data_IF_915410929531
#
_entry.id   IF_915410929531
#
_cell.length_a   1.000
_cell.length_b   1.000
_cell.length_c   1.000
_cell.angle_alpha   90.00
_cell.angle_beta   90.00
_cell.angle_gamma   90.00
#
_symmetry.space_group_name_H-M   'P 1'
#
loop_
_entity.id
_entity.type
_entity.pdbx_description
1 polymer ?
#
# COMPACT_ATOMS: atom_id res chain seq x y z
N UNK A 1 -1.11 1.38 -3.56
CA UNK A 1 -2.20 0.60 -3.66
C UNK A 1 -2.99 0.50 -2.55
N UNK A 2 -3.93 -0.30 -2.40
CA UNK A 2 -4.49 0.00 -0.93
C UNK A 2 -3.78 -1.70 0.08
N UNK A 3 -3.96 -1.26 1.40
CA UNK A 3 -3.96 -2.60 2.27
C UNK A 3 -3.78 -3.83 1.87
N UNK A 4 -5.33 -4.11 1.87
CA UNK A 4 -5.17 -5.80 1.71
C UNK A 4 -4.26 -5.99 0.06
N UNK A 5 -4.38 -5.58 -0.90
CA UNK A 5 -3.65 -5.59 -2.22
C UNK A 5 -2.07 -6.01 -1.76
N UNK A 6 -1.30 -5.00 -0.84
CA UNK A 6 -0.14 -5.07 -0.45
C UNK A 6 0.46 -6.83 0.26
N UNK A 7 -1.03 -6.80 1.74
CA UNK A 7 -0.75 -8.16 1.75
C UNK A 7 -0.96 -9.50 1.11
N UNK A 8 -1.76 -9.31 0.20
CA UNK A 8 -1.91 -10.04 -0.49
C UNK A 8 -0.67 -10.39 -1.65
N UNK A 9 -0.33 -9.38 -2.18
CA UNK A 9 1.31 -9.53 -3.05
C UNK A 9 2.25 -10.03 -2.44
N UNK A 10 2.55 -9.88 -1.22
CA UNK A 10 3.34 -10.46 -0.33
C UNK A 10 3.24 -11.60 -0.21
N UNK A 11 1.97 -12.16 -0.19
CA UNK A 11 1.91 -13.75 0.34
C UNK A 11 1.76 -14.38 -1.33
N UNK A 12 1.91 -14.10 -2.36
CA UNK A 12 1.93 -14.14 -3.61
C UNK A 12 3.56 -14.39 -4.01
N UNK A 13 4.25 -13.60 -3.58
CA UNK A 13 5.87 -13.52 -3.45
C UNK A 13 6.29 -14.66 -2.88
N UNK A 14 6.01 -14.69 -1.48
CA UNK A 14 6.33 -15.64 -0.09
C UNK A 14 6.40 -16.67 0.16
N UNK A 15 4.71 -17.02 -0.41
CA UNK A 15 4.13 -18.02 -0.35
C UNK A 15 3.48 -18.43 1.85
N UNK A 16 3.63 -17.43 2.28
CA UNK A 16 3.72 -17.18 3.53
C UNK A 16 3.00 -15.99 3.85
N UNK A 17 2.27 -15.75 5.54
CA UNK A 17 2.32 -14.42 5.45
C UNK A 17 2.65 -14.36 7.27
N UNK A 18 4.18 -13.91 7.91
CA UNK A 18 3.78 -13.57 9.12
C UNK A 18 3.11 -12.43 9.56
N UNK A 19 3.26 -12.30 10.69
CA UNK A 19 2.95 -10.96 11.58
C UNK A 19 3.72 -9.86 10.74
N UNK A 20 4.83 -10.00 11.02
CA UNK A 20 6.09 -9.05 10.37
C UNK A 20 6.14 -8.76 9.16
N UNK A 21 5.38 -9.76 8.13
CA UNK A 21 5.92 -9.28 6.36
C UNK A 21 4.84 -8.85 6.52
N UNK A 22 3.23 -9.11 7.30
CA UNK A 22 1.87 -8.37 6.81
C UNK A 22 1.94 -6.83 7.58
N UNK A 23 2.45 -6.46 8.88
CA UNK A 23 3.14 -4.88 8.97
C UNK A 23 4.33 -4.50 7.90
N UNK A 24 4.98 -5.03 7.51
CA UNK A 24 5.93 -4.42 6.69
C UNK A 24 5.27 -3.92 5.01
N UNK A 25 4.32 -4.98 4.74
CA UNK A 25 3.67 -5.07 3.17
C UNK A 25 2.81 -3.56 3.34
N UNK A 26 2.37 -3.50 4.69
CA UNK A 26 1.58 -2.05 4.63
C UNK A 26 2.19 -0.56 5.15
N UNK A 27 3.56 -1.04 5.88
CA UNK A 27 4.21 -0.07 6.69
C UNK A 27 4.40 1.66 6.08
N UNK A 28 4.73 1.53 4.35
CA UNK A 28 5.03 2.81 3.70
C UNK A 28 3.78 3.78 3.75
N UNK A 29 2.34 3.35 4.04
CA UNK A 29 1.27 3.67 4.11
C UNK A 29 1.29 4.40 5.14
N UNK A 30 1.13 3.19 6.65
CA UNK A 30 1.20 3.87 7.82
C UNK A 30 2.44 4.97 8.47
N UNK A 31 3.18 5.30 7.55
CA UNK A 31 4.74 6.16 7.42
C UNK A 31 4.14 7.32 6.83
N UNK A 32 3.43 7.29 5.44
CA UNK A 32 2.91 8.28 4.64
C UNK A 32 1.96 9.24 5.57
N UNK A 33 1.59 8.89 6.16
CA UNK A 33 0.68 9.67 7.75
C UNK A 33 1.23 10.32 8.90
N UNK A 34 3.17 10.12 9.36
CA UNK A 34 3.87 10.90 9.56
C UNK A 34 4.65 11.81 8.78
N UNK A 35 5.04 10.97 7.63
CA UNK A 35 6.00 12.11 6.92
C UNK A 35 5.43 12.15 5.31
N UNK A 36 4.71 13.54 4.78
CA UNK A 36 4.16 13.72 4.13
C UNK A 36 4.61 13.88 2.36
N UNK A 37 6.08 13.50 2.60
CA UNK A 37 7.09 12.98 1.18
C UNK A 37 6.71 11.58 0.58
N UNK A 38 6.60 11.39 -0.28
CA UNK A 38 6.85 9.86 -1.00
C UNK A 38 7.53 9.64 -0.79
N UNK A 39 8.96 10.11 -0.78
CA UNK A 39 10.00 9.45 -0.56
C UNK A 39 10.47 9.24 0.95
N UNK A 40 10.28 10.09 1.52
CA UNK A 40 10.14 9.30 3.20
C UNK A 40 9.42 8.09 3.64
N UNK A 41 8.44 8.25 2.96
CA UNK A 41 7.49 7.00 3.38
C UNK A 41 7.60 5.83 2.28
N UNK A 42 7.45 5.72 1.33
CA UNK A 42 7.91 5.05 0.47
C UNK A 42 9.24 4.42 -0.44
N UNK A 43 9.80 5.18 -0.23
CA UNK A 43 11.56 5.25 -0.90
C UNK A 43 12.44 5.19 0.22
N UNK A 44 12.18 4.30 1.00
CA UNK A 44 12.99 3.88 1.88
C UNK A 44 13.87 2.81 2.26
N UNK A 45 12.56 1.81 1.60
CA UNK A 45 13.51 0.15 1.66
C UNK A 45 14.70 -0.43 1.76
N UNK A 46 15.63 0.72 1.17
CA UNK A 46 16.78 -0.30 1.21
C UNK A 46 17.68 -0.06 2.13
N UNK A 47 17.43 1.52 2.40
CA UNK A 47 18.23 2.12 3.46
C UNK A 47 17.98 1.24 5.15
N UNK A 48 15.96 1.07 5.12
CA UNK A 48 15.71 0.15 6.22
C UNK A 48 16.29 -1.32 5.92
N UNK A 49 16.48 -2.07 4.95
CA UNK A 49 17.44 -2.95 4.95
C UNK A 49 18.59 -2.91 5.33
N UNK A 50 19.55 -2.02 4.87
CA UNK A 50 20.88 -1.86 5.24
C UNK A 50 20.84 -1.81 6.79
N UNK A 51 19.49 -0.56 7.27
CA UNK A 51 19.98 -0.27 8.95
C UNK A 51 19.49 -1.49 9.77
N UNK A 52 19.11 -2.41 9.07
CA UNK A 52 17.79 -3.86 10.24
C UNK A 52 18.43 -5.29 9.62
N UNK A 53 19.95 -5.04 8.90
CA UNK A 53 20.26 -6.13 8.34
C UNK A 53 21.10 -7.35 9.66
N UNK A 54 21.37 -6.78 10.61
CA UNK A 54 21.85 -7.78 11.69
C UNK A 54 20.42 -7.87 12.79
N UNK A 55 19.42 -7.42 12.36
CA UNK A 55 18.21 -7.55 13.06
C UNK A 55 17.00 -9.08 12.72
N UNK A 56 17.61 -10.13 12.78
CA UNK A 56 16.86 -11.02 11.72
C UNK A 56 15.72 -11.10 12.52
N UNK A 57 14.98 -11.23 12.89
CA UNK A 57 13.70 -10.95 14.28
C UNK A 57 12.65 -9.74 13.06
N UNK A 58 13.41 -8.66 12.26
CA UNK A 58 13.32 -7.93 11.67
C UNK A 58 13.29 -7.71 10.35
N UNK A 59 13.45 -8.94 9.57
CA UNK A 59 13.98 -9.17 8.20
C UNK A 59 12.82 -9.62 7.12
N UNK A 60 11.57 -9.99 8.20
CA UNK A 60 10.22 -10.02 7.14
C UNK A 60 9.57 -9.46 7.23
N UNK A 61 9.95 -8.42 8.24
CA UNK A 61 8.84 -6.58 8.34
C UNK A 61 9.98 -5.93 7.14
N UNK A 62 11.22 -5.58 6.96
CA UNK A 62 11.85 -5.34 6.20
C UNK A 62 11.36 -5.74 4.59
N UNK A 63 11.29 -7.14 5.04
CA UNK A 63 11.09 -7.68 3.00
C UNK A 63 10.06 -7.12 2.80
N UNK A 64 8.91 -7.58 3.84
CA UNK A 64 7.75 -6.51 3.61
C UNK A 64 7.38 -5.15 2.91
N UNK A 65 8.07 -4.13 3.45
CA UNK A 65 8.15 -2.70 3.13
C UNK A 65 8.91 -2.76 1.77
N UNK A 66 9.57 -3.71 1.29
CA UNK A 66 10.11 -3.30 -0.20
C UNK A 66 9.75 -4.05 -1.00
N UNK A 67 8.41 -5.24 -0.87
CA UNK A 67 7.23 -5.52 -1.53
C UNK A 67 6.33 -4.34 -1.77
N UNK A 68 6.12 -3.21 -0.95
CA UNK A 68 5.56 -2.20 -1.31
C UNK A 68 6.17 -0.98 -1.95
N UNK A 69 7.45 -0.55 -1.44
CA UNK A 69 7.35 0.82 -2.22
C UNK A 69 8.09 0.78 -3.41
N UNK A 70 8.68 2.61 -3.88
CA UNK A 70 9.09 2.41 -5.02
C UNK A 70 10.67 2.49 -4.80
N UNK A 71 11.45 2.51 -3.83
CA UNK A 71 13.05 2.27 -4.13
C UNK A 71 13.31 1.24 -2.61
N UNK A 72 13.65 -0.08 -2.81
CA UNK A 72 13.49 -0.60 -4.33
C UNK A 72 11.90 -0.43 -5.02
N UNK A 73 11.86 -0.85 -6.17
CA UNK A 73 10.83 -1.29 -6.78
C UNK A 73 10.09 -2.09 -6.48
N UNK A 74 9.11 -1.87 -5.32
CA UNK A 74 8.20 -2.44 -5.26
C UNK A 74 6.58 -2.58 -6.21
N UNK A 75 5.57 -3.31 -5.11
CA UNK A 75 4.41 -2.76 -6.27
C UNK A 75 3.74 -1.52 -6.57
N UNK A 76 3.87 -0.43 -5.68
CA UNK A 76 3.21 0.78 -5.72
C UNK A 76 4.58 1.18 -7.04
N UNK A 77 6.11 1.27 -7.05
CA UNK A 77 6.43 1.11 -8.40
C UNK A 77 5.75 1.22 -9.55
N UNK A 78 5.23 0.09 -9.62
CA UNK A 78 4.44 -1.01 -10.74
C UNK A 78 3.09 -0.19 -11.29
N UNK A 79 2.67 0.26 -10.07
CA UNK A 79 0.94 0.81 -9.88
C UNK A 79 0.89 2.15 -9.87
N UNK A 80 1.90 3.12 -9.66
CA UNK A 80 2.08 4.56 -9.47
C UNK A 80 3.19 4.85 -10.65
N UNK A 81 4.34 4.56 -10.75
CA UNK A 81 5.20 5.32 -11.43
C UNK A 81 5.92 4.67 -13.03
N UNK A 82 5.64 3.37 -13.04
CA UNK A 82 5.52 3.01 -14.04
C UNK A 82 5.96 1.29 -14.66
N UNK A 83 5.01 1.10 -15.70
CA UNK A 83 4.09 0.02 -16.02
C UNK A 83 4.23 -0.30 -17.44
N UNK A 84 4.87 -1.23 -17.82
CA UNK A 84 5.40 -1.84 -19.73
C UNK A 84 5.81 -0.46 -20.47
N UNK A 85 5.09 -0.11 -21.48
CA UNK A 85 5.28 1.64 -22.18
C UNK A 85 4.66 2.62 -21.90
N UNK A 86 3.64 2.52 -20.69
CA UNK A 86 2.54 3.25 -20.32
C UNK A 86 3.56 4.76 -19.51
N UNK A 87 3.08 5.79 -19.78
CA UNK A 87 3.56 6.74 -19.56
C UNK A 87 3.97 6.92 -17.54
N UNK A 88 2.80 5.96 -17.02
CA UNK A 88 2.79 5.76 -15.60
C UNK A 88 2.52 4.91 -15.24
N UNK A 89 2.58 4.26 -13.88
CA UNK A 89 2.26 3.07 -13.47
C UNK A 89 0.60 2.55 -14.07
N UNK A 90 0.40 1.13 -13.61
CA UNK A 90 -0.84 0.74 -13.93
C UNK A 90 -1.87 1.35 -13.51
N UNK A 91 -2.21 1.90 -12.09
CA UNK A 91 -3.42 2.30 -11.48
C UNK A 91 -3.28 3.99 -12.39
N UNK A 92 -2.41 4.54 -12.89
CA UNK A 92 -2.86 5.67 -12.95
C UNK A 92 -3.41 5.74 -14.71
N UNK A 93 -3.03 4.72 -15.39
CA UNK A 93 -3.30 4.77 -17.03
C UNK A 93 -4.56 4.05 -16.87
N UNK A 94 -4.91 3.12 -16.23
CA UNK A 94 -6.36 2.92 -15.86
C UNK A 94 -7.43 3.69 -15.26
N UNK A 95 -6.90 4.90 -14.30
CA UNK A 95 -7.51 6.13 -13.62
C UNK A 95 -7.72 7.07 -14.56
N UNK A 96 -6.73 7.46 -15.60
CA UNK A 96 -7.12 8.24 -16.71
C UNK A 96 -8.87 7.93 -17.63
N UNK A 97 -9.26 6.90 -17.88
CA UNK A 97 -10.80 6.80 -18.12
C UNK A 97 -11.70 7.15 -17.25
N UNK A 98 -11.76 7.59 -15.72
CA UNK A 98 -12.65 7.83 -15.25
C UNK A 98 -12.21 9.33 -14.80
N UNK A 99 -11.37 10.17 -15.15
CA UNK A 99 -10.92 11.42 -14.11
C UNK A 99 -11.75 12.51 -14.29
N UNK A 100 -13.21 12.48 -15.44
CA UNK A 100 -14.18 13.43 -15.06
C UNK A 100 -14.59 13.35 -14.21
N UNK A 101 -15.33 11.81 -14.23
CA UNK A 101 -16.31 11.40 -13.10
C UNK A 101 -15.81 11.14 -11.73
N UNK A 102 -14.35 11.14 -11.49
CA UNK A 102 -14.12 11.29 -9.90
C UNK A 102 -13.79 12.46 -9.71
N UNK A 103 -13.01 13.41 -10.54
CA UNK A 103 -13.38 14.69 -10.57
C UNK A 103 -14.71 15.54 -9.63
N UNK A 104 -15.97 14.72 -10.32
CA UNK A 104 -17.19 15.24 -10.19
C UNK A 104 -17.49 14.58 -8.77
N UNK A 105 -17.45 13.36 -8.37
CA UNK A 105 -17.83 12.24 -7.76
C UNK A 105 -16.97 12.67 -6.13
N UNK A 106 -15.94 13.58 -6.25
CA UNK A 106 -15.24 13.96 -5.30
C UNK A 106 -14.75 15.19 -5.02
N UNK A 107 -15.73 15.84 -5.67
CA UNK A 107 -15.45 17.84 -5.47
C UNK A 107 -14.24 18.13 -5.53
N UNK A 108 -13.18 17.58 -6.37
CA UNK A 108 -11.96 17.90 -6.65
C UNK A 108 -11.45 19.24 -7.22
N UNK A 109 -10.39 20.08 -7.11
CA UNK A 109 -9.93 20.71 -8.62
C UNK A 109 -9.03 19.53 -9.60
N UNK A 110 -9.60 20.49 -10.58
CA UNK A 110 -8.92 19.10 -12.05
C UNK A 110 -7.28 18.80 -11.87
N UNK A 111 -6.45 19.68 -11.38
CA UNK A 111 -5.16 18.97 -11.18
C UNK A 111 -5.14 17.87 -9.91
N UNK A 112 -6.20 17.85 -8.90
CA UNK A 112 -6.01 16.41 -8.53
C UNK A 112 -6.88 15.29 -9.23
N UNK A 113 -7.41 15.48 -10.27
CA UNK A 113 -8.35 14.18 -10.68
C UNK A 113 -7.74 13.16 -10.97
N UNK A 114 -6.46 13.41 -11.77
CA UNK A 114 -5.63 11.80 -12.08
C UNK A 114 -5.09 10.96 -11.05
N UNK A 115 -4.51 12.05 -10.10
CA UNK A 115 -4.13 11.29 -8.72
C UNK A 115 -5.46 10.56 -8.03
N UNK A 116 -6.57 11.22 -8.29
CA UNK A 116 -7.58 10.62 -7.34
C UNK A 116 -8.13 9.77 -7.57
N UNK A 117 -8.48 9.44 -9.19
CA UNK A 117 -8.72 8.08 -9.74
C UNK A 117 -7.62 7.09 -9.57
N UNK A 118 -6.42 7.24 -9.67
CA UNK A 118 -5.24 5.79 -9.40
C UNK A 118 -6.09 5.13 -8.26
N UNK A 119 -6.32 6.36 -7.10
CA UNK A 119 -7.05 5.92 -5.75
C UNK A 119 -8.33 4.79 -6.12
N UNK A 120 -9.14 5.38 -6.79
CA UNK A 120 -10.25 4.48 -7.17
C UNK A 120 -9.73 3.13 -8.07
N UNK A 121 -9.10 3.16 -8.90
CA UNK A 121 -8.52 2.07 -9.39
C UNK A 121 -8.07 0.87 -8.56
N UNK A 122 -7.12 1.61 -7.50
CA UNK A 122 -6.30 0.52 -6.83
C UNK A 122 -7.38 0.25 -5.51
N UNK A 123 -8.77 1.22 -5.47
CA UNK A 123 -9.99 0.33 -4.66
C UNK A 123 -11.02 -0.92 -5.09
N UNK A 124 -11.05 -0.71 -6.71
CA UNK A 124 -10.88 -1.90 -7.33
C UNK A 124 -10.37 -2.53 -7.74
N UNK A 125 -9.11 -2.63 -7.61
CA UNK A 125 -8.10 -3.84 -7.18
C UNK A 125 -8.14 -4.65 -5.83
N UNK A 126 -8.78 -4.07 -4.85
CA UNK A 126 -8.92 -4.10 -3.39
C UNK A 126 -9.96 -5.41 -3.59
N UNK A 127 -11.20 -4.57 -3.68
CA UNK A 127 -12.57 -5.53 -4.26
C UNK A 127 -12.04 -6.36 -5.18
N UNK A 128 -11.72 -6.53 -6.25
CA UNK A 128 -11.18 -7.67 -7.17
C UNK A 128 -10.45 -8.81 -6.12
N UNK A 129 -9.76 -8.28 -5.46
CA UNK A 129 -8.99 -9.53 -4.82
C UNK A 129 -9.72 -10.44 -3.67
N UNK A 130 -10.13 -9.04 -2.82
CA UNK A 130 -11.33 -9.31 -1.79
C UNK A 130 -11.17 -10.63 -0.99
N UNK A 131 -10.27 -10.87 -0.39
CA UNK A 131 -9.71 -11.98 0.38
C UNK A 131 -9.40 -11.96 1.91
N UNK A 132 -10.51 -12.89 2.47
CA UNK A 132 -10.53 -13.22 3.49
C UNK A 132 -9.40 -13.39 4.58
N UNK A 133 -8.37 -13.91 4.02
CA UNK A 133 -7.51 -14.65 4.61
C UNK A 133 -6.43 -12.99 4.70
N UNK A 134 -6.25 -12.04 4.21
CA UNK A 134 -5.68 -10.82 4.12
C UNK A 134 -6.35 -10.09 5.49
N UNK A 135 -7.12 -10.27 5.38
CA UNK A 135 -8.48 -9.57 6.70
C UNK A 135 -8.10 -10.14 8.30
N UNK A 136 -7.90 -11.58 8.10
CA UNK A 136 -7.34 -12.35 9.43
C UNK A 136 -5.99 -12.28 9.32
N UNK A 137 -4.97 -12.08 8.70
CA UNK A 137 -3.54 -11.72 8.89
C UNK A 137 -3.14 -10.21 9.11
N UNK A 138 -3.80 -9.21 8.44
CA UNK A 138 -4.22 -7.61 9.41
C UNK A 138 -4.35 -8.02 10.89
N UNK A 139 -5.65 -8.19 11.17
CA UNK A 139 -6.29 -8.58 12.45
C UNK A 139 -5.03 -9.13 13.35
N UNK A 140 -4.27 -10.36 12.99
CA UNK A 140 -2.95 -10.66 14.06
C UNK A 140 -2.41 -10.20 14.19
N UNK A 141 -1.52 -9.13 13.00
CA UNK A 141 -0.26 -8.53 12.80
C UNK A 141 -0.78 -7.45 13.76
N UNK A 142 -1.83 -6.09 13.42
CA UNK A 142 -2.07 -5.16 14.72
C UNK A 142 -2.40 -5.55 15.93
N UNK A 143 -2.54 -6.81 16.02
CA UNK A 143 -2.94 -7.69 17.67
C UNK A 143 -1.41 -7.77 18.32
N UNK A 144 -0.66 -7.77 17.18
CA UNK A 144 0.95 -8.09 18.18
C UNK A 144 1.64 -7.47 18.83
N UNK A 145 1.29 -6.86 20.22
CA UNK A 145 1.40 -5.90 20.49
C UNK A 145 3.23 -5.72 20.70
N UNK A 146 4.09 -7.03 20.76
CA UNK A 146 5.34 -6.82 21.41
C UNK A 146 6.01 -6.85 20.23
N UNK A 147 5.25 -7.16 18.82
CA UNK A 147 6.16 -7.01 17.41
C UNK A 147 5.85 -5.46 17.37
N UNK A 148 4.94 -5.42 17.21
CA UNK A 148 4.35 -3.53 16.99
C UNK A 148 5.13 -2.83 17.95
N UNK A 149 5.24 -2.89 19.11
CA UNK A 149 6.57 -2.40 20.28
C UNK A 149 8.25 -2.43 19.52
N UNK A 150 8.25 -3.21 19.03
CA UNK A 150 9.60 -3.62 18.63
C UNK A 150 10.08 -2.46 17.18
N UNK A 151 8.95 -2.73 16.65
CA UNK A 151 8.58 -1.86 14.43
C UNK A 151 8.97 -0.41 15.37
N UNK A 152 8.10 -0.17 16.34
CA UNK A 152 8.31 1.12 16.81
C UNK A 152 9.15 1.84 17.30
N UNK A 153 9.98 1.03 17.95
CA UNK A 153 11.17 1.07 18.43
C UNK A 153 12.13 1.76 17.68
N UNK A 154 12.67 0.94 16.38
CA UNK A 154 13.64 0.71 15.16
C UNK A 154 13.29 2.11 14.06
N UNK A 155 11.63 1.91 13.84
CA UNK A 155 11.55 3.10 12.68
C UNK A 155 11.49 4.12 13.86
N UNK A 156 10.96 4.13 14.71
CA UNK A 156 11.48 5.77 15.58
C UNK A 156 13.20 6.34 15.57
N UNK A 157 13.79 5.22 15.58
CA UNK A 157 15.38 5.85 16.10
C UNK A 157 15.72 5.94 14.34
N UNK A 158 15.20 5.37 13.42
CA UNK A 158 15.48 5.50 11.95
C UNK A 158 14.95 7.07 11.40
N UNK A 159 13.97 7.09 11.79
CA UNK A 159 13.28 8.21 11.32
C UNK A 159 13.02 9.58 12.46
N UNK A 160 13.93 9.43 13.42
CA UNK A 160 14.80 10.22 14.26
C UNK A 160 13.49 10.99 14.96
N UNK A 161 12.47 10.00 15.58
CA UNK A 161 11.27 10.74 16.31
C UNK A 161 11.23 9.62 17.75
N UNK A 162 9.78 9.33 18.48
CA UNK A 162 9.57 9.07 19.44
C UNK A 162 8.66 7.81 19.24
N UNK A 163 9.23 6.78 19.98
CA UNK A 163 8.56 5.15 19.70
C UNK A 163 7.16 5.57 19.73
N UNK A 164 6.53 6.18 20.95
CA UNK A 164 5.04 6.46 20.69
C UNK A 164 4.59 6.73 19.31
N UNK A 165 5.20 7.77 18.61
CA UNK A 165 4.66 8.45 17.66
C UNK A 165 4.06 7.31 16.31
N UNK A 166 5.24 6.28 16.07
CA UNK A 166 4.94 5.36 15.08
C UNK A 166 3.53 4.37 16.15
N UNK A 167 3.94 3.86 17.43
CA UNK A 167 3.26 3.21 18.00
C UNK A 167 1.73 3.38 17.73
N UNK A 168 1.41 5.19 18.37
CA UNK A 168 -0.02 5.45 17.74
C UNK A 168 -0.39 5.63 16.63
N UNK A 169 0.79 5.70 15.71
CA UNK A 169 -0.05 5.43 14.48
C UNK A 169 -0.28 3.98 13.65
N UNK A 170 0.43 3.23 14.25
CA UNK A 170 -0.09 2.09 13.73
C UNK A 170 -1.65 1.69 14.62
N UNK A 171 -1.43 2.05 15.65
CA UNK A 171 -2.94 1.50 15.87
C UNK A 171 -3.93 2.38 15.77
N UNK A 172 -3.96 3.62 15.33
CA UNK A 172 -4.62 4.24 14.66
C UNK A 172 -4.93 4.05 13.21
N UNK A 173 -3.77 3.74 12.45
CA UNK A 173 -4.36 3.47 10.88
C UNK A 173 -4.97 2.10 10.59
N UNK A 174 -5.09 1.34 11.81
CA UNK A 174 -6.81 0.47 11.89
C UNK A 174 -7.94 1.15 11.48
N UNK A 175 -8.30 2.38 12.08
CA UNK A 175 -9.44 2.57 11.53
C UNK A 175 -9.58 3.75 10.15
N UNK A 176 -8.55 3.89 9.68
CA UNK A 176 -8.29 4.61 8.57
C UNK A 176 -8.60 3.38 6.81
N UNK A 177 -8.80 2.29 7.56
CA UNK A 177 -8.61 0.93 6.70
C UNK A 177 -9.54 0.00 6.68
N UNK A 178 -10.69 -0.23 6.17
CA UNK A 178 -11.29 -1.20 5.97
C UNK A 178 -10.76 -2.80 5.41
N UNK A 179 -10.64 -3.59 7.06
CA UNK A 179 -10.54 -5.06 6.91
C UNK A 179 -11.56 -5.84 7.03
N UNK A 180 -12.61 -5.78 7.63
CA UNK A 180 -12.96 -6.66 7.89
C UNK A 180 -14.40 -6.93 6.91
N UNK A 181 -14.50 -6.05 6.22
CA UNK A 181 -15.99 -6.42 5.16
C UNK A 181 -15.67 -5.90 4.26
N UNK A 182 -14.80 -6.00 2.99
CA UNK A 182 -14.22 -5.33 1.80
C UNK A 182 -15.65 -4.81 0.42
N UNK A 183 -16.42 -4.11 0.46
CA UNK A 183 -17.41 -3.93 -0.33
C UNK A 183 -17.10 -2.20 -0.94
N UNK A 184 -17.64 -1.83 -2.12
CA UNK A 184 -17.63 -1.04 -2.70
C UNK A 184 -17.52 0.46 -1.53
N UNK A 185 -19.00 -0.08 -1.13
CA UNK A 185 -19.55 1.24 0.06
C UNK A 185 -18.65 1.59 1.21
N UNK A 186 -17.93 0.35 1.59
CA UNK A 186 -16.96 0.26 2.88
C UNK A 186 -15.77 1.14 2.81
N UNK A 187 -15.21 0.11 1.48
CA UNK A 187 -14.06 1.53 0.53
C UNK A 187 -14.52 2.77 0.50
N UNK A 188 -15.45 3.57 -0.16
CA UNK A 188 -15.91 4.58 -0.20
C UNK A 188 -15.95 5.67 0.68
N UNK A 189 -16.68 4.68 1.90
CA UNK A 189 -16.91 5.51 3.27
C UNK A 189 -15.34 5.92 4.10
N UNK A 190 -14.26 4.56 4.01
CA UNK A 190 -13.05 4.85 4.43
C UNK A 190 -12.37 5.88 3.66
N UNK A 191 -12.71 6.35 2.09
CA UNK A 191 -11.92 7.05 1.46
C UNK A 191 -12.29 8.90 2.18
N UNK A 192 -13.85 8.49 2.33
CA UNK A 192 -14.59 9.91 2.81
C UNK A 192 -13.92 10.71 3.96
N UNK A 193 -13.07 9.18 4.54
CA UNK A 193 -12.35 9.73 5.82
C UNK A 193 -11.24 10.50 5.97
N UNK A 194 -10.45 9.39 4.67
CA UNK A 194 -8.96 10.15 4.40
C UNK A 194 -9.19 11.59 3.55
N UNK A 195 -9.80 11.59 2.78
CA UNK A 195 -10.24 12.53 1.95
C UNK A 195 -10.72 13.65 2.88
N UNK A 196 -11.57 13.95 3.81
CA UNK A 196 -11.82 14.57 4.72
C UNK A 196 -10.46 14.82 5.35
N UNK A 197 -9.40 13.91 6.17
CA UNK A 197 -8.42 14.35 7.39
C UNK A 197 -7.32 14.92 6.54
N UNK A 198 -7.06 14.68 4.93
CA UNK A 198 -5.92 14.91 4.82
C UNK A 198 -6.09 16.25 3.56
N UNK A 199 -7.40 16.87 3.05
CA UNK A 199 -7.97 17.95 1.78
C UNK A 199 -9.06 18.42 2.48
N UNK A 200 -9.85 18.54 3.36
CA UNK A 200 -10.71 18.67 4.17
C UNK A 200 -11.98 18.45 2.82
N UNK A 201 -12.47 17.67 2.08
CA UNK A 201 -13.54 17.60 1.37
C UNK A 201 -14.29 16.46 1.44
N UNK A 202 -15.23 16.76 1.39
CA UNK A 202 -16.56 15.22 1.53
C UNK A 202 -16.60 14.84 0.06
N UNK A 203 -16.32 13.64 0.17
CA UNK A 203 -17.09 12.81 -1.27
C UNK A 203 -18.30 12.70 -1.30
N UNK A 204 -18.63 12.40 -2.66
CA UNK A 204 -20.25 11.84 -2.47
C UNK A 204 -20.16 10.02 -2.90
N UNK A 205 -20.59 9.53 -1.61
CA UNK A 205 -20.03 8.48 -1.18
C UNK A 205 -20.81 7.36 -2.13
N UNK A 206 -22.13 7.36 -2.67
CA UNK A 206 -22.88 6.48 -3.84
C UNK A 206 -21.78 6.73 -4.79
N UNK A 207 -21.85 7.93 -5.41
CA UNK A 207 -20.83 7.59 -6.68
C UNK A 207 -19.66 7.72 -6.78
N UNK A 208 -18.91 7.37 -5.44
CA UNK A 208 -17.28 6.79 -5.92
C UNK A 208 -17.61 5.47 -5.15
N UNK A 209 -18.55 4.71 -4.89
CA UNK A 209 -18.99 3.33 -4.65
C UNK A 209 -19.27 2.91 -6.23
N UNK A 210 -19.81 3.14 -6.77
CA UNK A 210 -20.33 3.23 -8.28
C UNK A 210 -18.92 3.05 -9.29
N UNK A 211 -17.87 4.06 -8.78
CA UNK A 211 -16.40 4.42 -9.85
C UNK A 211 -15.90 3.40 -9.03
N UNK A 212 -16.22 2.53 -7.86
CA UNK A 212 -15.05 1.37 -7.42
C UNK A 212 -15.51 0.11 -8.18
N UNK A 213 -16.70 -0.08 -8.46
CA UNK A 213 -16.83 -1.16 -8.69
C UNK A 213 -16.92 -0.73 -10.52
N UNK A 214 -16.98 0.00 -11.35
CA UNK A 214 -16.18 0.21 -13.18
C UNK A 214 -15.23 0.18 -12.56
N UNK A 215 -13.82 0.73 -11.97
CA UNK A 215 -12.75 0.60 -11.55
C UNK A 215 -12.33 -0.95 -11.79
N UNK A 216 -13.05 -2.20 -10.73
CA UNK A 216 -13.19 -3.59 -10.80
C UNK A 216 -13.33 -3.87 -12.44
N UNK A 217 -14.51 -3.32 -13.36
CA UNK A 217 -14.53 -3.69 -14.43
C UNK A 217 -13.63 -3.69 -15.58
N UNK A 218 -12.90 -2.30 -15.50
CA UNK A 218 -11.73 -1.58 -16.03
C UNK A 218 -10.29 -2.74 -15.85
N UNK A 219 -10.15 -2.96 -14.57
CA UNK A 219 -8.71 -3.94 -14.60
C UNK A 219 -9.29 -5.57 -15.06
N UNK A 220 -10.66 -6.12 -14.58
CA UNK A 220 -10.57 -7.32 -14.92
C UNK A 220 -10.23 -8.08 -16.03
N UNK A 221 -9.72 -7.20 -17.18
CA UNK A 221 -9.30 -8.03 -18.49
C UNK A 221 -7.45 -8.60 -18.36
N UNK A 222 -7.01 -7.42 -17.44
CA UNK A 222 -5.97 -7.56 -17.84
C UNK A 222 -4.49 -7.04 -16.27
N UNK A 223 -5.39 -7.52 -15.23
CA UNK A 223 -5.02 -7.38 -13.99
C UNK A 223 -3.83 -8.46 -13.58
N UNK A 224 -4.28 -9.38 -13.64
CA UNK A 224 -3.26 -10.75 -13.73
C UNK A 224 -2.33 -10.56 -14.44
N UNK A 225 -2.37 -10.11 -15.78
CA UNK A 225 -0.88 -9.95 -16.59
C UNK A 225 -0.35 -8.59 -16.05
N UNK A 226 -0.68 -7.99 -14.98
CA UNK A 226 0.00 -6.20 -14.22
C UNK A 226 0.54 -6.91 -13.29
N UNK A 227 -0.32 -8.04 -12.55
CA UNK A 227 0.02 -8.82 -11.37
C UNK A 227 1.34 -9.36 -11.44
N UNK A 228 1.56 -10.38 -12.33
CA UNK A 228 2.39 -11.25 -12.62
C UNK A 228 3.05 -10.58 -13.30
N UNK A 229 3.43 -9.42 -13.78
CA UNK A 229 4.63 -8.65 -14.29
C UNK A 229 5.22 -7.35 -13.14
N UNK A 230 4.50 -7.67 -11.95
CA UNK A 230 5.13 -7.00 -10.84
C UNK A 230 5.49 -7.91 -10.10
N UNK A 231 5.01 -9.11 -9.73
CA UNK A 231 5.42 -10.22 -8.66
C UNK A 231 7.09 -10.83 -8.87
N UNK A 232 7.43 -10.81 -10.99
CA UNK A 232 8.54 -11.25 -11.36
C UNK A 232 9.53 -10.83 -11.09
N UNK A 233 9.05 -9.11 -11.28
CA UNK A 233 10.32 -7.90 -11.41
C UNK A 233 10.52 -7.55 -10.04
N UNK A 234 9.52 -7.51 -8.54
CA UNK A 234 9.89 -7.71 -7.48
C UNK A 234 10.80 -8.72 -6.85
N UNK A 235 10.12 -9.51 -7.61
CA UNK A 235 10.98 -11.34 -7.07
C UNK A 235 12.76 -11.12 -7.59
N UNK A 236 12.79 -10.87 -8.55
CA UNK A 236 13.92 -10.50 -9.06
C UNK A 236 14.87 -9.71 -8.44
N UNK A 237 14.64 -8.24 -8.02
CA UNK A 237 15.07 -7.53 -7.19
C UNK A 237 15.33 -7.52 -5.95
N UNK A 238 14.43 -8.39 -5.72
CA UNK A 238 15.21 -8.78 -3.38
C UNK A 238 16.15 -10.47 -4.05
N UNK A 239 15.72 -11.03 -4.72
CA UNK A 239 17.37 -11.95 -5.08
C UNK A 239 18.42 -11.49 -5.04
N UNK A 240 18.64 -10.27 -6.03
CA UNK A 240 19.27 -9.08 -6.24
C UNK A 240 19.93 -8.59 -4.73
N UNK A 241 19.19 -8.03 -4.37
CA UNK A 241 19.60 -7.43 -2.52
C UNK A 241 19.74 -8.31 -1.91
N UNK A 242 19.62 -9.54 -2.08
CA UNK A 242 20.39 -10.73 -1.08
C UNK A 242 21.36 -11.28 -1.44
N UNK A 243 21.63 -11.03 -2.46
CA UNK A 243 23.22 -11.81 -3.86
C UNK A 243 23.84 -10.65 -2.70
N UNK A 244 23.84 -9.68 -2.84
CA UNK A 244 24.74 -8.20 -2.89
C UNK A 244 25.36 -7.84 -1.14
N UNK A 245 24.31 -8.94 -0.35
CA UNK A 245 24.53 -9.24 1.14
C UNK A 245 25.39 -9.85 0.98
N UNK A 246 25.34 -11.09 1.03
CA UNK A 246 26.42 -12.00 1.12
C UNK A 246 27.88 -11.93 0.97
N UNK A 247 28.03 -10.89 -0.17
CA UNK A 247 29.45 -10.05 -0.61
C UNK A 247 30.24 -9.17 -0.02
N UNK A 248 29.41 -8.48 1.35
CA UNK A 248 29.92 -7.88 1.98
C UNK A 248 30.47 -8.27 3.51
#
# INVERSE_FOLDING_TARGET
MYPQTHVFFAHKLFGLLSDALVLGSIFPDIAAGLYPDRNESHGKGADMLFLLQEKEELREFVLGVITHGIDPRGLDYYGDEKFLSYERGYCFEKGRLIVNETIEACNLPSSMGWWKSHNIIEMGIELFINNSYCSMALESAFSNKVLVSEISNYMASFYTTEPNVFQNRIHNFFNYIEISKITAESLAARYDLQMYTRHEIHIDIPRVTGLIFKAGELIAEDFDDFFAHALDNVNKSLLELQSQRQNI
#
